data_IF_355629811956
#
_entry.id   IF_355629811956
#
_cell.length_a   1.000
_cell.length_b   1.000
_cell.length_c   1.000
_cell.angle_alpha   90.00
_cell.angle_beta   90.00
_cell.angle_gamma   90.00
#
_symmetry.space_group_name_H-M   'P 1'
#
loop_
_entity.id
_entity.type
_entity.pdbx_description
1 polymer ?
#
# COMPACT_ATOMS: atom_id res chain seq x y z
N UNK A 1 -10.25 62.05 -61.58
CA UNK A 1 -10.99 61.56 -61.79
C UNK A 1 -11.25 60.01 -61.29
N UNK A 2 -11.97 59.16 -60.64
CA UNK A 2 -12.06 57.45 -61.19
C UNK A 2 -10.75 56.82 -60.98
N UNK A 3 -11.03 55.58 -59.58
CA UNK A 3 -12.38 54.74 -59.38
C UNK A 3 -11.68 54.06 -57.99
N UNK A 4 -12.22 53.93 -57.66
CA UNK A 4 -12.27 52.28 -56.15
C UNK A 4 -12.49 51.12 -56.69
N UNK A 5 -11.54 50.48 -56.24
CA UNK A 5 -11.90 48.81 -56.12
C UNK A 5 -11.14 48.06 -55.63
N UNK A 6 -11.22 47.41 -54.67
CA UNK A 6 -10.77 46.44 -53.51
C UNK A 6 -10.07 45.42 -54.16
N UNK A 7 -9.29 44.94 -53.46
CA UNK A 7 -9.14 43.27 -53.14
C UNK A 7 -7.87 42.63 -51.85
N UNK A 8 -8.63 41.53 -51.35
CA UNK A 8 -8.41 41.01 -50.60
C UNK A 8 -7.48 39.77 -50.27
N UNK A 9 -6.90 39.87 -49.31
CA UNK A 9 -6.87 38.72 -48.08
C UNK A 9 -5.21 37.94 -48.53
N UNK A 10 -4.45 37.56 -47.52
CA UNK A 10 -4.18 36.49 -46.79
C UNK A 10 -3.28 36.33 -45.80
N UNK A 11 -3.82 36.02 -44.52
CA UNK A 11 -2.87 35.58 -43.52
C UNK A 11 -2.58 34.43 -43.47
N UNK A 12 -1.02 33.53 -43.51
CA UNK A 12 -1.32 32.39 -43.49
C UNK A 12 -1.09 32.04 -42.16
N UNK A 13 -1.76 31.82 -41.31
CA UNK A 13 -1.11 30.81 -39.79
C UNK A 13 -0.73 29.92 -40.54
N UNK A 14 0.51 29.04 -40.12
CA UNK A 14 0.58 27.81 -40.31
C UNK A 14 0.24 27.09 -38.55
N UNK A 15 -0.42 26.83 -38.35
CA UNK A 15 -0.74 25.86 -37.07
C UNK A 15 -0.23 24.53 -37.48
N UNK A 16 1.06 24.33 -36.57
CA UNK A 16 1.63 23.28 -35.89
C UNK A 16 0.34 22.24 -35.38
N UNK A 17 0.14 21.57 -36.41
CA UNK A 17 -0.62 20.14 -35.33
C UNK A 17 0.22 19.05 -34.61
N UNK A 18 0.61 19.63 -33.12
CA UNK A 18 0.90 18.38 -32.45
C UNK A 18 0.40 17.72 -32.19
N UNK A 19 -0.02 16.44 -32.28
CA UNK A 19 -0.93 15.25 -31.86
C UNK A 19 -0.16 14.93 -30.95
N UNK A 20 -0.69 15.09 -29.71
CA UNK A 20 -0.69 14.48 -28.61
C UNK A 20 -1.37 13.18 -28.63
N UNK A 21 -0.76 11.91 -28.99
CA UNK A 21 -1.56 10.93 -28.54
C UNK A 21 -2.01 10.72 -27.64
N UNK A 22 -2.86 11.03 -26.95
CA UNK A 22 -3.78 10.68 -25.36
C UNK A 22 -4.13 9.28 -25.50
N UNK A 23 -2.93 8.13 -25.21
CA UNK A 23 -3.64 6.53 -24.56
C UNK A 23 -4.76 6.57 -24.07
N UNK A 24 -5.54 6.03 -24.47
CA UNK A 24 -6.73 5.68 -23.49
C UNK A 24 -6.55 5.25 -22.18
N UNK A 25 -6.56 6.53 -21.48
CA UNK A 25 -6.79 5.61 -19.58
C UNK A 25 -7.93 5.10 -20.08
N UNK A 26 -7.90 3.26 -20.11
CA UNK A 26 -8.69 2.36 -19.74
C UNK A 26 -9.53 3.11 -18.69
N UNK A 27 -10.76 3.66 -18.52
CA UNK A 27 -11.71 3.97 -16.95
C UNK A 27 -12.02 2.37 -16.31
N UNK A 28 -11.36 1.96 -15.57
CA UNK A 28 -11.61 0.84 -14.77
C UNK A 28 -13.49 1.02 -14.56
N UNK A 29 -13.60 0.08 -14.89
CA UNK A 29 -15.32 -0.34 -14.73
C UNK A 29 -15.70 -0.04 -13.12
N UNK A 30 -16.72 1.05 -13.17
CA UNK A 30 -16.86 1.35 -11.34
C UNK A 30 -16.36 -0.46 -10.44
N UNK A 31 -15.18 -0.28 -9.45
CA UNK A 31 -15.29 -1.44 -8.82
C UNK A 31 -16.29 -1.86 -8.07
N UNK A 32 -17.15 -2.69 -7.56
CA UNK A 32 -18.08 -2.68 -6.33
C UNK A 32 -16.66 -2.16 -4.98
N UNK A 33 -17.16 -0.96 -4.14
CA UNK A 33 -16.57 -1.05 -3.83
C UNK A 33 -16.18 -2.22 -2.33
N UNK A 34 -17.35 -3.32 -2.52
CA UNK A 34 -17.02 -4.35 -1.66
C UNK A 34 -15.90 -5.35 -2.25
N UNK A 35 -15.71 -5.17 -3.56
CA UNK A 35 -14.85 -6.42 -4.35
C UNK A 35 -13.52 -5.51 -4.37
N UNK A 36 -13.08 -4.46 -4.20
CA UNK A 36 -11.62 -3.34 -3.76
C UNK A 36 -10.63 -4.23 -2.72
N UNK A 37 -9.04 -4.22 -3.53
CA UNK A 37 -8.38 -4.65 -2.65
C UNK A 37 -8.57 -3.49 -1.29
N UNK A 38 -8.27 -4.45 -0.19
CA UNK A 38 -7.94 -3.65 0.78
C UNK A 38 -7.08 -4.79 1.97
N UNK A 39 -6.78 -3.84 2.65
CA UNK A 39 -5.92 -3.84 3.93
C UNK A 39 -6.15 -4.15 5.54
N UNK A 40 -6.39 -4.69 6.03
CA UNK A 40 -6.62 -4.55 7.70
C UNK A 40 -5.03 -4.57 8.81
N UNK A 41 -4.92 -3.89 9.21
CA UNK A 41 -3.81 -4.24 10.41
C UNK A 41 -4.39 -4.35 11.61
N UNK A 42 -3.75 -5.32 12.42
CA UNK A 42 -4.50 -5.58 13.71
C UNK A 42 -3.49 -6.15 14.64
N UNK A 43 -3.60 -6.43 15.93
CA UNK A 43 -2.72 -7.48 17.09
C UNK A 43 -3.77 -8.78 16.70
N UNK A 44 -3.15 -9.43 16.69
CA UNK A 44 -3.78 -10.86 16.70
C UNK A 44 -2.92 -11.69 18.36
N UNK A 45 -3.79 -12.59 18.80
CA UNK A 45 -3.53 -13.52 20.10
C UNK A 45 -2.39 -15.07 19.22
N UNK A 46 -1.24 -14.33 18.90
CA UNK A 46 -0.57 -15.66 18.34
C UNK A 46 -1.04 -17.15 18.73
N UNK A 47 -0.83 -17.35 19.91
CA UNK A 47 -1.69 -18.59 20.63
C UNK A 47 -3.07 -18.96 19.97
N UNK A 48 -3.83 -18.16 19.61
CA UNK A 48 -5.12 -18.77 19.13
C UNK A 48 -5.52 -17.53 17.84
N UNK A 49 -4.79 -17.90 16.67
CA UNK A 49 -4.98 -16.90 15.84
C UNK A 49 -6.16 -16.92 14.63
N UNK A 50 -6.93 -18.39 14.77
CA UNK A 50 -8.46 -18.82 14.70
C UNK A 50 -9.37 -17.42 15.12
N UNK A 51 -8.75 -16.51 16.40
CA UNK A 51 -9.98 -15.47 16.80
C UNK A 51 -9.68 -13.94 16.00
N UNK A 52 -8.95 -14.30 15.20
CA UNK A 52 -8.96 -12.94 14.31
C UNK A 52 -8.11 -12.23 14.98
N UNK A 53 -8.42 -10.74 14.54
CA UNK A 53 -7.69 -9.57 15.14
C UNK A 53 -8.57 -9.15 16.71
N UNK A 54 -7.87 -8.81 17.55
CA UNK A 54 -7.93 -8.35 18.70
C UNK A 54 -8.79 -7.04 18.56
N UNK A 55 -9.66 -6.85 19.73
CA UNK A 55 -10.40 -5.54 20.05
C UNK A 55 -9.12 -4.27 20.26
N UNK A 56 -9.34 -3.34 19.35
CA UNK A 56 -8.08 -1.67 19.61
C UNK A 56 -7.29 -2.21 18.97
N UNK A 57 -7.16 -3.32 17.84
CA UNK A 57 -5.98 -3.95 17.00
C UNK A 57 -4.73 -3.10 16.90
N UNK A 58 -4.80 -1.67 16.70
CA UNK A 58 -3.86 -0.46 16.50
C UNK A 58 -3.24 -0.33 17.61
N UNK A 59 -3.65 -0.71 18.96
CA UNK A 59 -3.05 -0.42 19.84
C UNK A 59 -2.72 -1.57 20.79
N UNK A 60 -0.88 -1.68 20.49
CA UNK A 60 0.12 -2.78 20.75
C UNK A 60 0.48 -2.63 22.06
N UNK A 61 0.56 -3.73 22.66
CA UNK A 61 1.75 -3.48 24.11
C UNK A 61 2.75 -4.41 24.32
N UNK A 62 4.20 -3.77 25.06
CA UNK A 62 5.18 -5.20 24.75
C UNK A 62 4.41 -6.17 26.22
N UNK A 63 3.84 -5.83 27.16
CA UNK A 63 3.55 -6.44 28.46
C UNK A 63 2.63 -7.79 27.65
N UNK A 64 2.02 -7.91 26.53
CA UNK A 64 1.48 -8.90 25.99
C UNK A 64 2.61 -9.54 24.47
N UNK A 65 3.27 -10.83 25.49
CA UNK A 65 4.41 -11.35 24.45
C UNK A 65 3.87 -12.15 23.24
N UNK A 66 2.21 -12.71 23.56
CA UNK A 66 1.84 -13.75 22.62
C UNK A 66 0.63 -12.96 21.51
N UNK A 67 1.13 -11.47 21.72
CA UNK A 67 0.32 -10.67 20.56
C UNK A 67 1.30 -10.46 19.64
N UNK A 68 0.71 -10.51 18.11
CA UNK A 68 1.56 -10.15 17.13
C UNK A 68 0.83 -8.91 16.44
N UNK A 69 1.47 -8.31 15.99
CA UNK A 69 0.77 -7.36 14.69
C UNK A 69 0.78 -8.13 13.24
N UNK A 70 -0.45 -7.94 12.69
CA UNK A 70 -0.38 -8.67 11.38
C UNK A 70 -0.92 -8.01 10.65
N UNK A 71 -0.44 -7.69 9.73
CA UNK A 71 -1.45 -6.79 8.38
C UNK A 71 -2.23 -8.37 7.51
N UNK A 72 -3.05 -7.89 7.00
CA UNK A 72 -4.22 -8.90 5.98
C UNK A 72 -4.42 -8.41 4.62
N UNK A 73 -3.75 -8.32 3.52
CA UNK A 73 -4.42 -7.74 2.69
C UNK A 73 -5.53 -8.95 1.55
N UNK A 74 -7.23 -8.43 1.54
CA UNK A 74 -8.27 -9.25 0.70
C UNK A 74 -8.18 -8.64 -0.53
N UNK A 75 -9.04 -9.15 -1.67
CA UNK A 75 -9.49 -9.19 -2.72
C UNK A 75 -8.80 -8.24 -3.48
N UNK A 76 -7.08 -8.89 -3.56
CA UNK A 76 -5.99 -8.57 -4.78
C UNK A 76 -6.47 -9.33 -6.06
N UNK A 77 -6.79 -8.35 -7.40
CA UNK A 77 -7.08 -8.96 -8.13
C UNK A 77 -5.98 -9.87 -8.88
N UNK A 78 -6.25 -10.94 -9.25
CA UNK A 78 -5.64 -11.87 -10.60
C UNK A 78 -4.57 -12.61 -8.83
N UNK A 79 -4.42 -12.55 -7.77
CA UNK A 79 -3.40 -13.16 -6.99
C UNK A 79 -3.35 -14.55 -7.03
N UNK A 80 -2.14 -14.87 -7.61
CA UNK A 80 -1.39 -15.87 -7.56
C UNK A 80 -1.51 -17.18 -6.60
N UNK A 81 -0.14 -17.94 -6.05
CA UNK A 81 -0.14 -18.16 -5.30
C UNK A 81 1.17 -17.36 -4.10
N UNK A 82 1.92 -16.65 -4.71
CA UNK A 82 2.50 -15.92 -4.69
C UNK A 82 2.18 -14.35 -4.61
N UNK A 83 3.02 -13.44 -3.42
CA UNK A 83 2.84 -11.54 -4.31
C UNK A 83 4.20 -11.32 -4.06
N UNK A 84 4.78 -10.69 -5.08
CA UNK A 84 6.15 -9.66 -4.59
C UNK A 84 5.31 -8.85 -3.50
N UNK A 85 5.80 -8.49 -2.25
CA UNK A 85 5.68 -7.26 -1.09
C UNK A 85 6.39 -6.77 -0.97
N UNK A 86 6.33 -4.97 -0.95
CA UNK A 86 7.29 -4.23 -0.58
C UNK A 86 6.50 -3.91 0.88
N UNK A 87 7.09 -3.38 1.82
CA UNK A 87 6.62 -2.93 3.34
C UNK A 87 7.30 -1.22 3.43
N UNK A 88 7.04 -0.39 3.65
CA UNK A 88 8.16 0.55 4.03
C UNK A 88 7.23 1.36 5.38
N UNK A 89 8.33 1.11 6.39
CA UNK A 89 8.22 1.37 7.88
C UNK A 89 8.80 2.44 8.07
N UNK A 90 8.11 3.27 8.97
CA UNK A 90 8.44 4.16 9.85
C UNK A 90 8.23 3.76 11.43
N UNK A 91 9.61 3.78 11.96
CA UNK A 91 9.89 3.66 13.31
C UNK A 91 9.87 4.56 14.13
N UNK A 92 9.73 5.07 15.32
CA UNK A 92 9.34 6.08 16.52
C UNK A 92 10.77 6.47 16.93
N UNK A 93 11.78 5.80 16.82
CA UNK A 93 13.15 5.68 16.89
C UNK A 93 13.76 4.84 16.35
N UNK A 94 15.53 4.65 16.66
CA UNK A 94 16.15 3.73 16.00
C UNK A 94 15.58 2.25 15.75
N UNK A 95 15.30 1.40 15.10
CA UNK A 95 14.92 0.08 15.75
C UNK A 95 15.68 -0.55 14.64
N UNK A 96 15.82 -2.05 14.67
CA UNK A 96 15.92 -3.13 13.61
C UNK A 96 14.62 -4.22 13.10
N UNK A 97 15.03 -3.84 11.89
CA UNK A 97 14.02 -5.02 11.03
C UNK A 97 14.73 -5.82 10.32
N UNK A 98 14.41 -7.10 10.65
CA UNK A 98 15.07 -8.30 9.94
C UNK A 98 14.86 -8.28 8.08
N UNK A 99 15.62 -8.62 7.58
CA UNK A 99 16.26 -8.36 6.59
C UNK A 99 15.67 -6.96 5.49
N UNK A 100 15.50 -6.37 6.64
CA UNK A 100 15.58 -4.90 5.70
C UNK A 100 16.70 -4.11 5.43
N UNK A 101 16.35 -2.99 4.34
CA UNK A 101 17.35 -2.26 3.88
C UNK A 101 16.60 -0.67 4.90
N UNK A 102 17.75 -0.39 5.73
CA UNK A 102 17.75 1.38 6.90
C UNK A 102 17.92 1.75 6.68
N UNK A 103 17.75 3.24 6.59
CA UNK A 103 18.02 4.69 6.44
C UNK A 103 19.06 4.74 7.47
N UNK A 104 20.00 5.66 7.27
CA UNK A 104 21.25 6.39 7.95
C UNK A 104 20.84 6.49 9.69
N UNK A 105 19.45 7.03 10.04
CA UNK A 105 19.18 7.66 11.08
C UNK A 105 18.37 6.24 11.46
N UNK A 106 18.28 5.04 11.37
CA UNK A 106 17.57 3.77 11.35
C UNK A 106 16.15 3.60 11.78
N UNK A 107 15.36 4.76 11.43
CA UNK A 107 13.88 4.77 11.55
C UNK A 107 13.03 4.49 10.26
N UNK A 108 13.96 4.58 9.28
CA UNK A 108 12.96 4.14 8.12
C UNK A 108 13.18 2.76 7.69
N UNK A 109 12.73 1.68 6.82
CA UNK A 109 12.96 0.99 7.26
C UNK A 109 12.35 -0.39 5.43
N UNK A 110 12.56 -0.55 4.43
CA UNK A 110 12.12 -1.23 3.61
C UNK A 110 12.77 -2.97 3.65
N UNK A 111 11.05 -3.55 3.32
CA UNK A 111 11.54 -4.89 3.62
C UNK A 111 10.71 -5.05 2.16
N UNK A 112 11.30 -6.04 1.83
CA UNK A 112 11.15 -6.78 0.15
C UNK A 112 11.43 -8.29 0.10
N UNK A 113 10.31 -8.57 0.05
CA UNK A 113 9.47 -10.22 0.44
C UNK A 113 8.82 -10.46 -0.89
N UNK A 114 8.77 -12.44 -0.77
CA UNK A 114 7.81 -13.09 -1.77
C UNK A 114 7.18 -13.81 -0.88
N UNK A 115 6.08 -13.06 -0.76
CA UNK A 115 5.09 -13.94 0.55
C UNK A 115 3.42 -14.71 -0.55
N UNK A 116 3.47 -16.01 -0.16
CA UNK A 116 2.71 -17.13 -0.41
C UNK A 116 0.83 -16.33 -0.02
N UNK A 117 0.09 -16.86 -0.65
CA UNK A 117 -1.08 -16.51 -0.79
C UNK A 117 -1.17 -17.81 0.99
N UNK A 118 -2.54 -17.32 1.16
CA UNK A 118 -2.69 -18.13 2.03
C UNK A 118 -4.44 -18.58 1.45
N UNK A 119 -4.89 -19.43 0.66
CA UNK A 119 -6.62 -19.96 0.44
C UNK A 119 -7.17 -20.36 1.53
N UNK A 120 -8.21 -19.65 1.92
CA UNK A 120 -9.43 -20.00 2.82
C UNK A 120 -10.09 -20.89 2.13
N UNK A 121 -11.23 -21.37 2.88
CA UNK A 121 -12.23 -22.49 2.66
C UNK A 121 -12.98 -21.95 1.51
N UNK A 122 -13.50 -20.72 1.12
CA UNK A 122 -14.34 -19.84 0.40
C UNK A 122 -13.88 -19.97 -0.86
N UNK A 123 -12.13 -20.31 -0.45
CA UNK A 123 -11.58 -19.83 -2.31
C UNK A 123 -10.96 -18.62 -2.25
N UNK A 124 -10.95 -17.67 -1.46
CA UNK A 124 -10.91 -16.45 -1.19
C UNK A 124 -9.34 -16.81 -0.51
N UNK A 125 -7.97 -15.89 -1.77
CA UNK A 125 -6.65 -15.84 -1.62
C UNK A 125 -6.56 -14.45 -0.68
N UNK A 126 -5.91 -14.34 0.56
CA UNK A 126 -4.76 -13.02 1.11
C UNK A 126 -3.75 -13.58 0.87
N UNK A 127 -3.02 -12.04 1.42
CA UNK A 127 -1.38 -12.01 1.45
C UNK A 127 -1.17 -11.66 3.31
N UNK A 128 -0.57 -12.14 3.84
CA UNK A 128 -0.62 -12.01 5.72
C UNK A 128 0.53 -11.84 5.68
N UNK A 129 0.78 -11.12 7.02
CA UNK A 129 2.59 -10.91 7.12
C UNK A 129 2.16 -10.45 8.67
N UNK A 130 2.69 -11.08 9.90
CA UNK A 130 2.73 -10.84 11.33
C UNK A 130 4.54 -10.36 11.35
N UNK A 131 3.96 -9.29 12.52
CA UNK A 131 4.92 -8.63 13.10
C UNK A 131 5.50 -8.97 15.07
N UNK A 132 6.67 -9.31 15.40
CA UNK A 132 6.68 -9.29 16.95
C UNK A 132 7.41 -8.70 16.90
N UNK A 133 6.76 -7.55 18.29
CA UNK A 133 7.56 -6.73 18.65
C UNK A 133 8.00 -6.86 20.38
N UNK A 134 9.42 -7.34 20.72
CA UNK A 134 10.07 -7.54 21.74
C UNK A 134 10.09 -5.90 22.85
N UNK A 135 10.61 -6.31 23.98
CA UNK A 135 10.96 -5.02 24.84
C UNK A 135 12.22 -4.18 24.29
N UNK A 136 13.35 -4.22 23.23
CA UNK A 136 13.97 -3.70 22.98
C UNK A 136 13.54 -2.81 21.70
N UNK A 137 11.87 -2.70 21.28
CA UNK A 137 11.70 -1.97 19.95
C UNK A 137 11.00 -1.07 20.59
N UNK A 138 11.28 0.33 20.31
CA UNK A 138 10.57 1.40 20.48
C UNK A 138 9.39 1.50 20.52
N UNK A 139 8.92 2.26 21.84
CA UNK A 139 7.87 2.95 22.40
C UNK A 139 7.17 3.64 21.30
N UNK A 140 6.20 3.68 21.16
CA UNK A 140 5.77 5.29 20.04
C UNK A 140 4.54 4.67 18.89
N UNK A 141 4.20 5.59 17.86
CA UNK A 141 3.78 5.62 17.18
C UNK A 141 4.37 5.30 15.93
N UNK A 142 4.08 4.33 15.13
CA UNK A 142 4.48 3.75 13.82
C UNK A 142 3.58 3.87 12.38
N UNK A 143 4.33 3.72 11.31
CA UNK A 143 3.65 3.60 10.00
C UNK A 143 4.08 2.46 9.36
N UNK A 144 3.16 2.03 8.78
CA UNK A 144 3.60 0.85 7.48
C UNK A 144 2.47 1.11 6.29
N UNK A 145 3.56 1.30 5.44
CA UNK A 145 2.83 1.36 3.70
C UNK A 145 3.42 0.15 2.83
N UNK A 146 2.11 -0.50 2.81
CA UNK A 146 2.45 -1.98 1.82
C UNK A 146 2.16 -1.71 0.54
N UNK A 147 2.57 -2.13 -0.31
CA UNK A 147 2.23 -2.99 -2.10
C UNK A 147 2.67 -4.15 -2.41
N UNK A 148 1.39 -4.66 -2.94
CA UNK A 148 1.42 -6.44 -3.25
C UNK A 148 1.48 -6.19 -4.64
N UNK A 149 2.15 -6.48 -5.06
CA UNK A 149 2.15 -6.70 -6.78
C UNK A 149 2.65 -4.86 -7.02
N UNK A 150 1.69 -4.72 -8.22
CA UNK A 150 1.42 -3.39 -8.76
C UNK A 150 0.56 -2.87 -7.71
N UNK A 151 0.07 -2.73 -6.53
CA UNK A 151 -1.00 -2.17 -6.07
C UNK A 151 -0.52 -1.85 -4.31
N UNK A 152 -0.52 -0.31 -4.38
CA UNK A 152 -0.13 0.54 -3.30
C UNK A 152 -1.86 0.51 -2.33
N UNK A 153 -1.28 0.29 -1.04
CA UNK A 153 -2.51 0.37 -0.07
C UNK A 153 -1.90 1.12 0.58
N UNK A 154 -3.42 2.46 1.18
CA UNK A 154 -3.13 3.50 2.59
C UNK A 154 -2.13 3.06 3.54
N UNK A 155 -1.48 3.72 3.36
CA UNK A 155 -0.91 3.87 5.05
C UNK A 155 -1.27 3.68 5.98
N UNK A 156 -1.16 2.71 7.05
CA UNK A 156 -1.51 2.06 8.25
C UNK A 156 -0.78 2.88 9.78
N UNK A 157 -1.46 3.13 10.38
CA UNK A 157 -0.49 3.15 11.75
C UNK A 157 -1.22 2.51 12.75
N UNK A 158 -0.22 2.50 13.79
CA UNK A 158 -0.36 1.64 14.82
C UNK A 158 0.23 2.13 16.27
N UNK A 159 0.19 2.11 16.88
CA UNK A 159 1.72 2.32 18.41
C UNK A 159 1.50 1.32 18.93
N UNK A 160 2.82 1.38 19.18
CA UNK A 160 3.26 0.57 20.88
C UNK A 160 3.47 1.16 21.84
N UNK A 161 3.44 0.37 23.18
CA UNK A 161 3.13 0.88 24.41
C UNK A 161 3.24 0.03 25.17
N UNK A 162 3.99 0.72 26.44
CA UNK A 162 4.56 -0.11 27.21
C UNK A 162 3.76 -1.58 27.75
#
# INVERSE_FOLDING_TARGET
MKKSLFLTALFSLVSLNASAASNPILSQPNADPDTAPRLFLGAIDAKRPERGFLANSTQFYHRYPNRHLCWVAHNIPNLGDSADVVQDITSPAKAFWENAQTSEDGKQHRVISKISAVTHNNGEKTIEQCWYFDKNDPIGDYAIKVFINNIEFPTQHFKLSK
#
